data_IF_671541325632
#
_entry.id   IF_671541325632
#
_cell.length_a   1.000
_cell.length_b   1.000
_cell.length_c   1.000
_cell.angle_alpha   90.00
_cell.angle_beta   90.00
_cell.angle_gamma   90.00
#
_symmetry.space_group_name_H-M   'P 1'
#
loop_
_entity.id
_entity.type
_entity.pdbx_description
1 polymer ?
#
# COMPACT_ATOMS: atom_id res chain seq x y z
N UNK A 1 -51.79 41.31 -55.55
CA UNK A 1 -51.06 40.20 -56.14
C UNK A 1 -50.41 40.46 -55.22
N UNK A 2 -50.31 39.87 -53.93
CA UNK A 2 -48.82 39.74 -52.74
C UNK A 2 -48.25 38.25 -52.78
N UNK A 3 -47.01 38.27 -52.97
CA UNK A 3 -46.43 36.64 -53.00
C UNK A 3 -45.78 36.53 -51.61
N UNK A 4 -46.01 35.27 -51.17
CA UNK A 4 -45.22 35.36 -49.87
C UNK A 4 -44.07 34.19 -49.85
N UNK A 5 -42.91 34.90 -49.74
CA UNK A 5 -41.66 33.72 -49.45
C UNK A 5 -42.02 33.25 -48.43
N UNK A 6 -41.60 32.04 -48.17
CA UNK A 6 -41.24 30.55 -47.39
C UNK A 6 -39.69 29.97 -47.02
N UNK A 7 -39.48 30.73 -46.33
CA UNK A 7 -38.18 30.50 -45.58
C UNK A 7 -37.89 28.93 -45.11
N UNK A 8 -37.43 28.26 -45.89
CA UNK A 8 -37.17 26.94 -45.08
C UNK A 8 -35.58 26.91 -44.24
N UNK A 9 -36.28 26.31 -42.66
CA UNK A 9 -35.41 26.16 -41.79
C UNK A 9 -34.66 25.46 -42.24
N UNK A 10 -33.36 24.54 -42.69
CA UNK A 10 -32.78 22.99 -42.44
C UNK A 10 -32.06 22.92 -41.22
N UNK A 11 -32.50 22.36 -39.97
CA UNK A 11 -32.11 22.18 -39.24
C UNK A 11 -30.70 21.02 -39.21
N UNK A 12 -29.61 21.37 -38.97
CA UNK A 12 -28.30 19.89 -38.96
C UNK A 12 -28.53 19.54 -37.48
N UNK A 13 -29.09 18.42 -37.36
CA UNK A 13 -29.05 17.50 -36.75
C UNK A 13 -27.52 17.28 -36.57
N UNK A 14 -26.60 17.56 -35.43
CA UNK A 14 -25.55 17.08 -35.33
C UNK A 14 -25.92 16.27 -34.18
N UNK A 15 -25.49 14.73 -35.23
CA UNK A 15 -25.59 13.25 -34.20
C UNK A 15 -24.55 13.39 -33.38
N UNK A 16 -24.40 13.79 -32.10
CA UNK A 16 -22.85 13.70 -31.06
C UNK A 16 -23.06 11.95 -31.49
N UNK A 17 -21.80 11.68 -32.17
CA UNK A 17 -21.05 10.58 -31.85
C UNK A 17 -20.82 9.67 -30.66
N UNK A 18 -21.60 9.36 -30.49
CA UNK A 18 -21.68 8.36 -28.99
C UNK A 18 -20.18 7.45 -29.39
N UNK A 19 -19.35 7.53 -28.77
CA UNK A 19 -18.10 6.43 -28.33
C UNK A 19 -18.66 4.98 -28.10
N UNK A 20 -18.48 4.21 -29.17
CA UNK A 20 -19.09 2.66 -29.44
C UNK A 20 -18.08 2.44 -27.57
N UNK A 21 -18.82 1.48 -26.98
CA UNK A 21 -18.89 0.83 -25.63
C UNK A 21 -17.57 0.18 -26.43
N UNK A 22 -16.43 0.06 -25.13
CA UNK A 22 -15.75 -1.04 -24.75
C UNK A 22 -16.33 -2.53 -25.50
N UNK A 23 -15.84 -3.16 -26.24
CA UNK A 23 -16.74 -4.25 -26.15
C UNK A 23 -16.13 -5.92 -25.68
N UNK A 24 -15.48 -5.35 -24.56
CA UNK A 24 -14.13 -6.62 -24.33
C UNK A 24 -14.18 -6.46 -22.77
N UNK A 25 -14.61 -7.83 -21.90
CA UNK A 25 -14.50 -8.01 -20.41
C UNK A 25 -13.00 -8.06 -20.59
N UNK A 26 -12.51 -7.78 -19.31
CA UNK A 26 -11.51 -7.63 -18.53
C UNK A 26 -11.41 -8.84 -17.39
N UNK A 27 -10.51 -9.51 -17.93
CA UNK A 27 -10.06 -10.24 -16.75
C UNK A 27 -8.83 -9.55 -15.94
N UNK A 28 -8.66 -10.40 -14.64
CA UNK A 28 -7.41 -9.06 -13.79
C UNK A 28 -7.22 -10.52 -12.78
N UNK A 29 -5.74 -10.60 -13.20
CA UNK A 29 -5.58 -12.06 -12.55
C UNK A 29 -5.28 -11.52 -11.07
N UNK A 30 -4.99 -12.51 -10.10
CA UNK A 30 -5.19 -11.97 -8.94
C UNK A 30 -4.31 -13.20 -8.15
N UNK A 31 -3.07 -13.32 -8.08
CA UNK A 31 -1.95 -14.09 -7.83
C UNK A 31 -0.87 -13.89 -6.77
N UNK A 32 -1.36 -15.12 -5.97
CA UNK A 32 -0.86 -15.08 -4.54
C UNK A 32 0.33 -16.30 -4.45
N UNK A 33 1.08 -16.34 -3.33
CA UNK A 33 2.05 -17.47 -2.88
C UNK A 33 1.17 -18.57 -1.73
N UNK A 34 0.69 -19.83 -2.17
CA UNK A 34 0.08 -20.83 -1.55
C UNK A 34 0.98 -20.52 0.05
N UNK A 35 1.93 -20.97 0.58
CA UNK A 35 2.90 -21.50 1.61
C UNK A 35 3.54 -19.78 1.83
N UNK A 36 2.49 -18.97 1.58
CA UNK A 36 3.60 -17.70 2.41
C UNK A 36 3.30 -17.51 4.04
N UNK A 37 4.18 -17.54 4.26
CA UNK A 37 4.47 -17.69 5.85
C UNK A 37 4.17 -16.17 6.71
N UNK A 38 3.96 -14.98 5.79
CA UNK A 38 3.25 -14.01 6.24
C UNK A 38 1.78 -13.39 6.90
N UNK A 39 1.26 -14.75 6.37
CA UNK A 39 -0.23 -15.43 6.81
C UNK A 39 -0.05 -16.98 7.65
N UNK A 40 0.63 -16.71 8.29
CA UNK A 40 1.04 -17.89 9.18
C UNK A 40 0.81 -17.50 10.95
N UNK A 41 -0.23 -18.13 11.65
CA UNK A 41 -0.06 -17.66 12.59
C UNK A 41 1.64 -18.16 13.42
N UNK A 42 2.01 -16.94 14.22
CA UNK A 42 3.11 -16.81 15.03
C UNK A 42 3.47 -17.43 16.40
N UNK A 43 3.71 -19.00 17.11
CA UNK A 43 3.87 -18.85 17.73
C UNK A 43 5.04 -18.37 18.57
N UNK A 44 4.69 -17.53 20.32
CA UNK A 44 4.88 -16.90 21.12
C UNK A 44 5.14 -17.94 21.95
N UNK A 45 6.68 -17.79 22.91
CA UNK A 45 6.52 -18.07 24.05
C UNK A 45 5.78 -18.30 25.52
N UNK A 46 4.45 -17.49 25.45
CA UNK A 46 3.68 -17.21 25.82
C UNK A 46 2.16 -17.30 25.40
N UNK A 47 1.88 -16.53 24.14
CA UNK A 47 0.64 -16.34 23.26
C UNK A 47 0.87 -16.67 21.57
N UNK A 48 0.38 -17.08 21.19
CA UNK A 48 -0.17 -16.97 19.90
C UNK A 48 -0.39 -15.41 19.06
N UNK A 49 0.33 -15.08 17.99
CA UNK A 49 0.25 -14.04 17.60
C UNK A 49 -0.81 -14.29 15.85
N UNK A 50 -2.09 -13.85 15.59
CA UNK A 50 -2.92 -14.40 14.71
C UNK A 50 -2.23 -13.55 13.18
N UNK A 51 -2.45 -14.10 12.51
CA UNK A 51 -1.51 -13.98 11.26
C UNK A 51 -2.29 -12.48 10.50
N UNK A 52 -2.25 -11.97 9.77
CA UNK A 52 -3.08 -10.92 9.17
C UNK A 52 -3.73 -11.70 8.09
N UNK A 53 -5.45 -11.53 7.82
CA UNK A 53 -5.74 -12.10 6.44
C UNK A 53 -5.18 -12.02 5.67
N UNK A 54 -5.02 -12.81 4.61
CA UNK A 54 -5.24 -12.83 2.82
C UNK A 54 -6.18 -11.29 2.40
N UNK A 55 -5.67 -10.54 1.15
CA UNK A 55 -6.22 -9.48 0.93
C UNK A 55 -6.61 -9.64 -0.64
N UNK A 56 -7.32 -10.90 -1.06
CA UNK A 56 -8.17 -11.11 -1.87
C UNK A 56 -9.15 -10.34 -1.72
N UNK A 57 -10.42 -11.07 -0.71
CA UNK A 57 -11.67 -10.09 -0.69
C UNK A 57 -11.50 -8.70 -1.01
N UNK A 58 -10.30 -7.88 -0.97
CA UNK A 58 -10.48 -6.57 -1.10
C UNK A 58 -10.52 -6.31 -2.80
N UNK A 59 -9.79 -7.19 -3.65
CA UNK A 59 -10.04 -7.30 -4.77
C UNK A 59 -11.37 -7.59 -5.39
N UNK A 60 -12.19 -8.57 -4.92
CA UNK A 60 -12.79 -9.12 -5.38
C UNK A 60 -14.55 -8.01 -4.91
N UNK A 61 -14.56 -7.02 -3.64
CA UNK A 61 -15.21 -6.32 -3.76
C UNK A 61 -15.21 -5.08 -4.36
N UNK A 62 -13.94 -4.85 -5.16
CA UNK A 62 -13.77 -3.49 -6.11
C UNK A 62 -13.80 -4.37 -7.39
N UNK A 63 -13.72 -5.49 -7.85
CA UNK A 63 -14.52 -6.00 -9.01
C UNK A 63 -15.79 -5.82 -9.55
N UNK A 64 -16.52 -6.10 -8.29
CA UNK A 64 -18.49 -6.20 -7.96
C UNK A 64 -18.43 -4.73 -7.70
N UNK A 65 -17.87 -3.64 -7.16
CA UNK A 65 -18.28 -2.30 -7.65
C UNK A 65 -18.00 -1.64 -8.74
N UNK A 66 -16.94 -1.76 -9.62
CA UNK A 66 -16.58 -0.88 -10.74
C UNK A 66 -17.69 -1.87 -11.64
N UNK A 67 -17.90 -3.39 -11.71
CA UNK A 67 -18.96 -3.78 -12.15
C UNK A 67 -20.48 -3.48 -12.67
N UNK A 68 -20.50 -2.73 -11.42
CA UNK A 68 -21.95 -1.48 -11.37
C UNK A 68 -21.80 -0.28 -12.63
N UNK A 69 -20.78 0.06 -12.75
CA UNK A 69 -20.65 0.83 -13.69
C UNK A 69 -20.29 0.57 -15.40
N UNK A 70 -19.13 -0.47 -15.13
CA UNK A 70 -18.39 -0.94 -16.55
C UNK A 70 -19.88 -1.73 -17.03
N UNK A 71 -21.22 -2.54 -16.54
CA UNK A 71 -22.28 -3.09 -16.97
C UNK A 71 -23.02 -1.68 -17.75
N UNK A 72 -22.82 -0.02 -17.67
CA UNK A 72 -23.40 0.40 -18.45
C UNK A 72 -22.88 0.65 -19.93
N UNK A 73 -21.48 0.77 -19.89
CA UNK A 73 -21.37 0.55 -21.25
C UNK A 73 -20.62 -1.27 -21.50
N UNK A 74 -21.06 -2.36 -21.40
CA UNK A 74 -21.16 -3.12 -21.65
C UNK A 74 -20.02 -4.24 -21.48
N UNK A 75 -19.28 -3.50 -20.31
CA UNK A 75 -17.79 -4.12 -19.91
C UNK A 75 -18.48 -5.53 -18.98
N UNK A 76 -17.96 -6.32 -18.27
CA UNK A 76 -17.90 -7.35 -17.35
C UNK A 76 -16.20 -7.28 -16.90
N UNK A 77 -15.65 -6.87 -15.77
CA UNK A 77 -14.54 -7.11 -15.10
C UNK A 77 -14.46 -8.43 -14.05
N UNK A 78 -14.03 -9.25 -14.46
CA UNK A 78 -13.40 -10.49 -14.01
C UNK A 78 -12.17 -10.58 -12.77
N UNK A 79 -12.32 -11.13 -12.00
CA UNK A 79 -11.10 -11.51 -11.17
C UNK A 79 -10.79 -13.06 -12.02
N UNK A 80 -9.65 -13.71 -11.63
CA UNK A 80 -9.07 -15.00 -12.27
C UNK A 80 -8.13 -15.53 -10.91
N UNK A 81 -8.51 -15.48 -10.23
CA UNK A 81 -7.57 -15.93 -8.96
C UNK A 81 -7.01 -17.53 -9.01
N UNK A 82 -5.54 -17.32 -8.90
CA UNK A 82 -4.67 -18.34 -9.00
C UNK A 82 -3.45 -18.09 -7.79
N UNK A 83 -2.92 -19.30 -7.44
CA UNK A 83 -1.77 -19.70 -6.21
C UNK A 83 -0.67 -20.80 -7.16
N UNK A 84 0.05 -19.32 -7.17
CA UNK A 84 1.52 -20.12 -6.98
C UNK A 84 2.11 -20.94 -5.79
N UNK A 85 2.64 -22.35 -6.37
CA UNK A 85 3.16 -23.18 -5.30
C UNK A 85 4.15 -23.08 -4.57
N UNK A 86 4.93 -21.90 -5.03
CA UNK A 86 6.18 -20.82 -4.17
C UNK A 86 6.68 -19.62 -4.73
N UNK A 87 7.59 -19.27 -4.48
CA UNK A 87 7.81 -17.79 -5.02
C UNK A 87 8.34 -18.16 -6.50
N UNK A 88 9.54 -19.30 -6.40
CA UNK A 88 9.90 -19.82 -7.63
C UNK A 88 8.87 -20.09 -8.98
N UNK A 89 7.58 -20.31 -8.35
CA UNK A 89 6.52 -21.00 -9.40
C UNK A 89 5.88 -19.33 -9.52
N UNK A 90 5.70 -18.15 -8.83
CA UNK A 90 5.35 -17.27 -9.33
C UNK A 90 5.36 -16.74 -10.69
N UNK A 91 6.38 -16.34 -11.00
CA UNK A 91 6.60 -16.06 -12.65
C UNK A 91 6.02 -16.77 -13.24
N UNK A 92 6.14 -18.39 -13.32
CA UNK A 92 5.66 -19.16 -14.70
C UNK A 92 4.25 -19.37 -14.18
N UNK A 93 3.09 -18.72 -13.45
CA UNK A 93 1.53 -18.76 -13.05
C UNK A 93 1.95 -17.51 -13.53
N UNK A 94 2.15 -16.41 -13.52
CA UNK A 94 1.96 -14.81 -14.24
C UNK A 94 1.67 -15.02 -15.93
N UNK A 95 3.57 -16.21 -16.33
CA UNK A 95 3.54 -15.92 -17.80
C UNK A 95 2.31 -16.86 -18.37
N UNK A 96 2.02 -18.14 -17.43
CA UNK A 96 1.19 -18.96 -18.05
C UNK A 96 -0.94 -18.11 -18.27
N UNK A 97 -1.03 -16.88 -17.41
CA UNK A 97 -1.82 -16.44 -17.53
C UNK A 97 -1.98 -15.48 -18.73
N UNK A 98 -0.88 -14.81 -18.51
CA UNK A 98 -0.45 -13.92 -19.55
C UNK A 98 -0.81 -14.37 -20.95
N UNK A 99 -0.35 -16.11 -20.87
CA UNK A 99 -0.40 -16.62 -22.83
C UNK A 99 -1.86 -16.40 -23.05
N UNK A 100 -2.85 -16.71 -21.94
CA UNK A 100 -4.40 -16.41 -22.59
C UNK A 100 -4.55 -15.17 -22.66
N UNK A 101 -4.01 -13.89 -22.53
CA UNK A 101 -4.36 -12.72 -22.76
C UNK A 101 -4.61 -11.85 -21.26
N UNK A 102 -4.22 -12.57 -20.70
CA UNK A 102 -4.26 -11.09 -19.25
C UNK A 102 -2.98 -10.95 -19.18
N UNK A 103 -3.47 -9.23 -18.78
CA UNK A 103 -2.43 -8.04 -18.94
C UNK A 103 -2.24 -7.27 -17.48
N UNK A 104 -3.32 -7.73 -16.75
CA UNK A 104 -3.44 -6.37 -15.51
C UNK A 104 -3.38 -7.90 -14.44
N UNK A 105 -2.30 -7.48 -13.37
CA UNK A 105 -2.39 -8.55 -12.07
C UNK A 105 -2.27 -8.05 -11.10
N UNK A 106 -2.91 -8.36 -10.07
CA UNK A 106 -2.45 -7.84 -8.67
C UNK A 106 -1.71 -8.96 -7.70
N UNK A 107 -0.59 -8.50 -7.28
CA UNK A 107 0.19 -9.75 -7.05
C UNK A 107 0.63 -9.47 -5.31
N UNK A 108 -0.07 -10.14 -4.76
CA UNK A 108 0.43 -10.79 -3.35
C UNK A 108 1.48 -11.59 -3.25
N UNK A 109 2.64 -11.40 -2.49
CA UNK A 109 3.94 -11.78 -2.10
C UNK A 109 5.33 -10.67 -1.47
N UNK A 110 5.89 -12.03 -1.25
CA UNK A 110 6.91 -11.13 -0.03
C UNK A 110 8.02 -10.44 -1.11
N UNK A 111 8.55 -9.48 -0.56
CA UNK A 111 9.50 -8.43 -0.90
C UNK A 111 10.43 -9.14 -1.71
N UNK A 112 11.25 -10.68 -1.70
CA UNK A 112 12.10 -10.77 -2.36
C UNK A 112 11.62 -11.22 -3.88
N UNK A 113 10.48 -11.97 -3.52
CA UNK A 113 9.44 -12.99 -4.50
C UNK A 113 8.92 -11.47 -5.49
N UNK A 114 8.62 -10.65 -5.03
CA UNK A 114 7.85 -9.51 -6.20
C UNK A 114 9.05 -8.75 -6.16
N UNK A 115 10.69 -8.86 -6.08
CA UNK A 115 11.21 -8.31 -6.89
C UNK A 115 12.14 -9.32 -7.89
N UNK A 116 11.72 -10.52 -7.92
CA UNK A 116 12.22 -11.57 -9.01
C UNK A 116 11.67 -11.71 -9.91
N UNK A 117 9.79 -11.68 -10.02
CA UNK A 117 8.71 -11.65 -10.40
C UNK A 117 8.91 -10.15 -11.45
N UNK A 118 9.19 -9.35 -10.88
CA UNK A 118 8.61 -7.63 -11.93
C UNK A 118 10.04 -7.91 -12.39
N UNK A 119 11.07 -7.93 -11.96
CA UNK A 119 12.54 -8.12 -13.31
C UNK A 119 12.23 -9.42 -13.81
N UNK A 120 11.19 -10.64 -14.06
CA UNK A 120 11.03 -11.05 -15.10
C UNK A 120 9.95 -10.81 -15.93
N UNK A 121 9.65 -10.42 -15.86
CA UNK A 121 8.30 -9.44 -16.68
C UNK A 121 8.53 -8.72 -16.92
N UNK A 122 9.88 -7.50 -16.82
CA UNK A 122 10.25 -6.70 -17.65
C UNK A 122 10.25 -6.60 -19.60
N UNK A 123 9.73 -5.64 -20.08
CA UNK A 123 9.94 -5.69 -21.24
C UNK A 123 8.75 -6.49 -21.80
N UNK A 124 7.61 -7.28 -20.80
CA UNK A 124 6.38 -7.92 -21.22
C UNK A 124 5.46 -7.03 -21.21
N UNK A 125 4.26 -7.27 -21.76
CA UNK A 125 3.14 -6.87 -21.85
C UNK A 125 1.75 -6.91 -20.70
N UNK A 126 2.33 -6.62 -19.91
CA UNK A 126 1.55 -6.79 -18.67
C UNK A 126 1.92 -5.34 -17.74
N UNK A 127 1.05 -5.23 -16.74
CA UNK A 127 1.33 -4.44 -15.31
C UNK A 127 0.82 -5.10 -13.80
N UNK A 128 1.98 -4.86 -13.67
CA UNK A 128 1.71 -5.57 -12.29
C UNK A 128 1.53 -4.61 -11.12
N UNK A 129 0.68 -4.75 -9.98
CA UNK A 129 0.05 -4.20 -8.82
C UNK A 129 0.61 -4.79 -7.74
N UNK A 130 1.70 -4.21 -7.52
CA UNK A 130 2.53 -4.44 -5.98
C UNK A 130 1.22 -4.43 -4.98
N UNK A 131 0.23 -5.10 -4.00
CA UNK A 131 -0.62 -5.16 -3.09
C UNK A 131 0.03 -5.53 -1.71
N UNK A 132 1.03 -5.93 -1.62
CA UNK A 132 1.75 -6.55 -0.29
C UNK A 132 2.51 -6.57 -0.10
N UNK A 133 4.06 -6.25 -0.88
CA UNK A 133 5.47 -6.04 -0.90
C UNK A 133 5.70 -4.95 -0.33
N UNK A 134 6.75 -4.31 0.79
CA UNK A 134 6.92 -2.92 1.35
C UNK A 134 8.61 -2.62 1.05
N UNK A 135 9.37 -3.52 0.36
CA UNK A 135 10.67 -3.37 0.29
C UNK A 135 10.81 -1.84 -0.45
N UNK A 136 11.56 -0.98 0.20
CA UNK A 136 12.47 0.23 -0.44
C UNK A 136 13.06 0.06 -1.86
N UNK A 137 13.65 -1.04 -2.15
CA UNK A 137 14.11 -1.72 -3.13
C UNK A 137 13.46 -1.88 -4.38
N UNK A 138 12.04 -1.86 -3.98
CA UNK A 138 11.34 -1.87 -5.32
C UNK A 138 10.92 -0.75 -5.77
N UNK A 139 11.05 0.48 -5.02
CA UNK A 139 11.38 1.98 -5.44
C UNK A 139 12.16 2.69 -5.59
N UNK A 140 13.48 1.46 -5.92
CA UNK A 140 14.58 2.48 -5.79
C UNK A 140 15.80 1.21 -6.80
N UNK A 141 16.66 0.57 -6.70
CA UNK A 141 17.35 -0.03 -7.10
C UNK A 141 16.70 -1.22 -8.04
N UNK A 142 15.79 -1.83 -7.55
CA UNK A 142 14.99 -3.47 -7.93
C UNK A 142 13.78 -2.96 -8.89
N UNK A 143 13.67 -1.31 -9.19
CA UNK A 143 12.34 -0.76 -9.90
C UNK A 143 12.29 -1.64 -11.31
N UNK A 144 10.99 -1.32 -11.70
CA UNK A 144 10.65 -2.20 -12.63
C UNK A 144 9.44 -1.40 -13.72
N UNK A 145 9.26 -1.26 -14.73
CA UNK A 145 8.14 0.18 -15.56
C UNK A 145 6.96 -0.57 -15.58
N UNK A 146 6.85 -1.93 -15.19
CA UNK A 146 5.71 -3.08 -15.21
C UNK A 146 4.99 -2.81 -13.97
N UNK A 147 6.05 -2.48 -12.59
CA UNK A 147 6.08 -2.42 -11.50
C UNK A 147 4.55 -1.44 -11.10
N UNK A 148 3.49 -1.56 -10.90
CA UNK A 148 2.97 -0.27 -9.72
C UNK A 148 2.80 -0.50 -8.47
N UNK A 149 3.07 0.18 -7.94
CA UNK A 149 3.40 -0.41 -5.91
C UNK A 149 1.98 0.61 -4.86
N UNK A 150 0.85 -0.02 -5.31
CA UNK A 150 -0.27 -0.05 -4.41
C UNK A 150 0.19 0.58 -3.18
N UNK A 151 0.57 -0.38 -2.49
CA UNK A 151 1.09 -0.67 -1.29
C UNK A 151 2.00 0.23 -0.14
N UNK A 152 2.62 1.15 0.63
CA UNK A 152 3.49 2.06 0.70
C UNK A 152 4.54 1.00 0.87
N UNK A 153 5.70 1.86 0.87
CA UNK A 153 7.12 1.76 1.28
C UNK A 153 7.48 1.47 2.78
N UNK A 154 8.34 0.74 3.06
CA UNK A 154 8.30 1.16 4.63
C UNK A 154 9.54 2.71 5.31
N UNK A 155 9.92 3.13 3.52
CA UNK A 155 10.09 4.53 3.87
C UNK A 155 8.97 5.06 4.16
N UNK A 156 7.99 5.42 3.40
CA UNK A 156 6.76 5.67 3.74
C UNK A 156 5.97 6.12 5.30
N UNK A 157 5.86 4.85 5.69
CA UNK A 157 5.69 4.43 6.46
C UNK A 157 6.46 5.36 8.06
N UNK A 158 8.00 4.78 7.59
CA UNK A 158 8.65 5.78 8.70
C UNK A 158 8.68 7.34 8.53
N UNK A 159 8.20 7.43 7.18
CA UNK A 159 8.29 9.14 7.25
C UNK A 159 7.34 9.81 7.99
N UNK A 160 6.41 8.89 8.04
CA UNK A 160 4.93 9.52 8.53
C UNK A 160 5.03 9.65 9.98
N UNK A 161 5.78 8.15 10.73
CA UNK A 161 5.96 8.61 12.36
C UNK A 161 7.34 9.41 12.76
N UNK A 162 8.32 9.65 11.57
CA UNK A 162 8.85 10.71 11.71
C UNK A 162 8.57 11.96 12.18
N UNK A 163 7.48 12.00 10.98
CA UNK A 163 6.77 13.39 11.06
C UNK A 163 5.80 13.91 11.85
N UNK A 164 5.30 13.20 12.69
CA UNK A 164 4.49 12.99 13.94
C UNK A 164 5.16 13.50 15.27
N UNK A 165 6.61 12.78 15.60
CA UNK A 165 7.65 12.86 16.43
C UNK A 165 7.81 14.47 16.27
N UNK A 166 8.60 14.75 15.22
CA UNK A 166 8.52 15.92 15.01
C UNK A 166 7.32 17.17 15.77
N UNK A 167 6.19 16.99 14.94
CA UNK A 167 5.16 17.88 15.52
C UNK A 167 4.79 17.96 16.71
N UNK A 168 4.80 16.34 17.53
CA UNK A 168 4.73 16.64 18.59
C UNK A 168 6.05 17.42 19.57
N UNK A 169 7.49 17.06 18.94
CA UNK A 169 8.29 17.73 19.70
C UNK A 169 8.80 16.31 20.58
N UNK A 170 9.27 15.74 20.22
CA UNK A 170 9.56 13.98 20.96
C UNK A 170 10.78 14.00 19.63
N UNK A 171 12.14 14.35 20.01
CA UNK A 171 12.92 14.28 19.14
C UNK A 171 14.24 13.02 19.55
N UNK A 172 14.30 12.64 20.83
CA UNK A 172 14.44 11.46 21.26
C UNK A 172 13.62 10.15 21.34
N UNK A 173 14.56 9.17 20.77
CA UNK A 173 13.79 7.84 19.87
C UNK A 173 14.86 6.79 20.29
N UNK A 174 13.95 5.72 21.38
CA UNK A 174 14.80 4.62 21.89
C UNK A 174 14.44 3.62 20.88
N UNK A 175 15.24 2.73 19.88
CA UNK A 175 15.21 2.02 18.71
C UNK A 175 15.40 0.17 19.08
N UNK A 176 14.18 0.03 19.55
CA UNK A 176 14.23 -1.97 20.00
C UNK A 176 14.10 -2.34 18.25
N UNK A 177 15.22 -3.55 18.49
CA UNK A 177 14.99 -4.07 16.73
C UNK A 177 14.95 -5.76 17.13
N UNK A 178 14.05 -6.54 16.54
CA UNK A 178 13.91 -8.02 16.47
C UNK A 178 15.09 -8.12 15.78
N UNK A 179 14.92 -10.08 15.89
CA UNK A 179 16.37 -10.69 15.15
C UNK A 179 15.67 -10.46 13.31
N UNK A 180 14.81 -10.58 12.97
CA UNK A 180 13.95 -10.70 12.05
C UNK A 180 14.66 -10.17 10.54
N UNK A 181 14.58 -10.51 9.50
CA UNK A 181 15.35 -9.84 8.33
C UNK A 181 14.26 -8.63 7.89
N UNK A 182 12.81 -8.46 8.24
CA UNK A 182 11.87 -7.66 8.19
C UNK A 182 12.24 -6.78 9.59
N UNK A 183 12.51 -6.80 10.90
CA UNK A 183 12.95 -6.15 11.64
C UNK A 183 14.27 -5.03 11.46
N UNK A 184 15.09 -5.09 10.57
CA UNK A 184 16.24 -4.80 10.48
C UNK A 184 15.65 -3.88 9.36
N UNK A 185 15.42 -4.39 8.40
CA UNK A 185 14.67 -3.34 7.06
C UNK A 185 13.88 -2.15 7.80
N UNK A 186 13.06 -2.19 8.56
CA UNK A 186 12.08 -1.56 8.93
C UNK A 186 12.69 -0.78 10.09
N UNK A 187 13.75 -1.21 11.03
CA UNK A 187 14.89 -0.32 11.77
C UNK A 187 15.08 0.90 11.05
N UNK A 188 16.19 0.33 10.00
CA UNK A 188 16.78 1.11 9.20
C UNK A 188 16.09 2.43 8.56
N UNK A 189 14.54 1.68 7.92
CA UNK A 189 13.67 3.05 7.53
C UNK A 189 13.55 3.88 8.34
N UNK A 190 13.20 3.58 9.63
CA UNK A 190 13.23 4.68 10.68
C UNK A 190 14.33 5.56 10.98
N UNK A 191 15.60 4.77 10.81
CA UNK A 191 16.83 5.44 11.15
C UNK A 191 17.28 6.41 9.94
N UNK A 192 17.09 6.29 8.41
CA UNK A 192 16.64 6.87 7.60
C UNK A 192 16.13 8.11 7.84
N UNK A 193 14.67 8.01 8.21
CA UNK A 193 13.66 9.23 8.13
C UNK A 193 13.82 9.91 9.52
N UNK A 194 14.79 8.82 10.63
CA UNK A 194 14.96 9.82 11.38
C UNK A 194 16.23 11.27 11.32
N UNK A 195 17.00 11.02 10.64
CA UNK A 195 17.99 11.24 9.99
C UNK A 195 17.19 12.15 9.15
N UNK A 196 16.53 12.46 7.95
CA UNK A 196 15.40 13.23 7.11
C UNK A 196 15.14 14.28 7.68
N UNK A 197 14.71 14.02 9.24
CA UNK A 197 13.72 14.98 9.98
C UNK A 197 14.20 15.33 10.97
N UNK A 198 15.66 15.14 11.40
CA UNK A 198 15.90 15.67 12.66
C UNK A 198 16.16 15.24 13.57
N UNK A 199 15.71 13.90 13.77
CA UNK A 199 15.58 13.62 14.97
C UNK A 199 16.98 12.79 15.73
N UNK A 200 17.09 12.55 16.76
CA UNK A 200 18.02 11.61 17.35
C UNK A 200 17.62 10.57 17.73
N UNK A 201 18.39 9.13 17.51
CA UNK A 201 18.02 8.01 18.01
C UNK A 201 19.87 7.85 18.96
N UNK A 202 18.56 7.95 20.31
CA UNK A 202 19.46 8.39 21.53
C UNK A 202 19.80 6.68 21.88
N UNK A 203 19.26 5.63 21.26
CA UNK A 203 20.45 4.12 21.79
C UNK A 203 19.26 3.34 20.40
N UNK A 204 20.26 2.02 20.52
CA UNK A 204 19.17 1.17 19.39
C UNK A 204 19.84 -0.29 20.17
N UNK A 205 19.00 -1.00 20.70
CA UNK A 205 19.71 -2.46 21.40
C UNK A 205 18.07 -3.60 20.96
N UNK A 206 18.94 -4.36 20.26
CA UNK A 206 18.50 -5.40 20.02
C UNK A 206 17.50 -6.52 20.59
N UNK A 207 16.80 -7.10 20.42
CA UNK A 207 15.70 -7.95 21.30
C UNK A 207 15.36 -9.16 20.74
N UNK A 208 15.27 -10.21 21.72
CA UNK A 208 15.14 -11.81 20.95
C UNK A 208 14.26 -12.56 22.18
N UNK A 209 13.15 -12.91 21.24
CA UNK A 209 11.89 -13.60 22.17
C UNK A 209 12.09 -15.13 21.75
N UNK A 210 12.69 -15.44 23.17
CA UNK A 210 13.50 -17.15 23.74
C UNK A 210 12.73 -17.31 24.77
N UNK A 211 12.80 -18.59 25.42
CA UNK A 211 12.52 -19.50 26.56
C UNK A 211 13.65 -19.97 26.81
N UNK A 212 14.68 -19.93 26.48
CA UNK A 212 16.19 -20.25 26.64
C UNK A 212 16.66 -18.85 27.78
N UNK A 213 17.00 -19.18 29.10
CA UNK A 213 17.28 -18.37 30.39
C UNK A 213 19.01 -17.83 30.00
N UNK A 214 19.42 -18.20 28.91
CA UNK A 214 20.92 -17.38 28.56
C UNK A 214 20.11 -16.33 28.08
N UNK A 215 19.02 -16.07 27.46
CA UNK A 215 18.23 -14.95 26.38
C UNK A 215 18.03 -13.93 27.23
N UNK A 216 17.42 -14.30 28.74
CA UNK A 216 16.71 -13.55 29.24
C UNK A 216 16.71 -11.85 29.37
N UNK A 217 17.76 -11.04 29.42
CA UNK A 217 17.93 -10.08 29.62
C UNK A 217 17.84 -9.43 28.32
N UNK A 218 17.83 -10.22 26.87
CA UNK A 218 17.34 -9.48 25.49
C UNK A 218 15.72 -9.95 25.63
N UNK A 219 15.19 -10.26 26.23
CA UNK A 219 13.67 -10.47 26.23
C UNK A 219 13.14 -9.56 27.58
N UNK A 220 13.97 -9.04 28.03
CA UNK A 220 13.63 -8.11 29.37
C UNK A 220 13.24 -6.58 29.11
N UNK A 221 12.00 -5.96 28.73
CA UNK A 221 11.65 -5.21 28.56
C UNK A 221 12.01 -4.04 29.78
N UNK A 222 11.79 -3.88 30.82
CA UNK A 222 12.48 -3.34 31.87
C UNK A 222 13.98 -2.86 31.25
N UNK A 223 14.94 -3.91 31.04
CA UNK A 223 16.25 -3.73 31.06
C UNK A 223 16.42 -2.89 29.92
N UNK A 224 15.66 -3.41 28.86
CA UNK A 224 15.70 -2.69 27.07
C UNK A 224 15.38 -1.71 27.11
N UNK A 225 14.23 -0.95 27.94
CA UNK A 225 13.92 0.55 28.42
C UNK A 225 14.87 1.27 29.43
N UNK A 226 15.27 0.62 30.31
CA UNK A 226 15.96 1.53 31.13
C UNK A 226 17.23 1.86 30.67
N UNK A 227 17.57 3.08 31.49
CA UNK A 227 19.41 3.87 31.26
C UNK A 227 19.35 5.00 30.26
N UNK A 228 18.30 4.82 29.27
CA UNK A 228 18.74 5.79 28.64
C UNK A 228 17.80 7.22 28.69
N UNK A 229 18.04 8.28 27.90
CA UNK A 229 16.79 9.52 27.61
C UNK A 229 16.07 9.25 26.71
N UNK A 230 15.13 9.19 26.82
CA UNK A 230 14.61 9.27 25.51
C UNK A 230 12.58 9.65 25.69
N UNK A 231 12.10 10.06 24.63
CA UNK A 231 10.73 10.58 24.46
C UNK A 231 9.83 9.44 24.26
N UNK A 232 10.12 8.49 23.29
CA UNK A 232 9.60 7.42 22.32
C UNK A 232 10.27 6.65 22.25
N UNK A 233 9.65 5.25 22.44
CA UNK A 233 10.10 4.09 22.26
C UNK A 233 10.03 3.38 20.33
N UNK A 234 10.53 3.27 19.96
CA UNK A 234 10.35 2.70 18.19
C UNK A 234 10.56 1.30 18.34
N UNK A 235 9.94 -0.01 17.77
CA UNK A 235 10.21 -1.25 17.77
C UNK A 235 10.00 -1.59 16.52
N UNK A 236 10.79 -2.07 16.11
CA UNK A 236 10.32 -2.88 14.91
C UNK A 236 10.65 -4.64 15.20
N UNK A 237 9.73 -4.65 15.04
CA UNK A 237 8.88 -6.54 15.52
C UNK A 237 7.58 -6.89 14.64
N UNK A 238 8.56 -7.72 13.07
CA UNK A 238 7.14 -7.86 12.38
C UNK A 238 6.36 -8.85 12.33
N UNK A 239 6.78 -9.93 13.46
CA UNK A 239 5.92 -10.54 14.08
C UNK A 239 4.84 -10.09 15.36
N UNK A 240 5.24 -9.30 15.86
CA UNK A 240 4.56 -8.88 17.12
C UNK A 240 5.01 -9.31 18.19
N UNK A 241 5.35 -10.54 18.25
CA UNK A 241 5.38 -11.42 19.33
C UNK A 241 5.90 -10.50 20.51
N UNK A 242 7.04 -9.64 20.33
CA UNK A 242 7.43 -8.44 21.23
C UNK A 242 6.85 -7.22 21.55
N UNK A 243 6.46 -7.20 20.52
CA UNK A 243 5.94 -5.53 20.87
C UNK A 243 4.18 -5.47 21.37
N UNK A 244 3.60 -6.39 21.68
CA UNK A 244 2.28 -6.59 22.00
C UNK A 244 2.50 -6.42 23.59
N UNK A 245 3.05 -6.58 24.80
CA UNK A 245 3.13 -6.21 25.74
C UNK A 245 4.08 -5.08 25.94
N UNK A 246 4.28 -4.54 25.39
CA UNK A 246 6.05 -3.52 24.72
C UNK A 246 4.87 -2.29 25.85
N UNK A 247 4.15 -1.46 24.96
CA UNK A 247 3.22 -0.11 25.53
C UNK A 247 3.31 -0.23 27.26
N UNK A 248 2.87 -1.19 27.94
CA UNK A 248 2.34 -1.81 29.52
C UNK A 248 3.56 -1.89 30.44
N UNK A 249 4.97 -2.64 29.88
CA UNK A 249 5.91 -2.96 30.21
C UNK A 249 7.30 -1.98 30.41
N UNK A 250 7.37 -1.17 29.75
CA UNK A 250 7.80 -0.16 29.28
C UNK A 250 8.77 0.83 31.01
N UNK A 251 9.71 0.67 31.39
CA UNK A 251 10.26 1.30 32.73
C UNK A 251 9.84 2.79 33.35
N UNK A 252 9.58 3.57 31.65
CA UNK A 252 9.19 4.54 31.98
C UNK A 252 7.77 4.87 31.11
N UNK A 253 6.86 5.67 31.63
CA UNK A 253 5.53 5.65 30.95
C UNK A 253 5.94 6.79 29.23
N UNK A 254 6.08 5.82 28.41
CA UNK A 254 6.56 6.60 26.93
C UNK A 254 5.98 6.10 25.77
N UNK A 255 5.36 6.84 25.08
CA UNK A 255 4.85 6.34 24.14
C UNK A 255 5.49 5.64 23.16
N UNK A 256 4.35 4.09 22.71
CA UNK A 256 5.47 3.35 21.76
C UNK A 256 5.11 3.25 20.45
N UNK A 257 5.49 3.43 19.06
CA UNK A 257 5.27 3.25 18.30
C UNK A 257 5.98 2.64 17.35
N UNK A 258 5.55 1.70 15.66
CA UNK A 258 6.55 1.17 15.15
C UNK A 258 5.20 -0.16 14.69
N UNK A 259 5.60 -1.17 15.19
CA UNK A 259 4.71 -2.34 15.39
C UNK A 259 3.37 -2.33 15.97
N UNK A 260 4.06 -1.84 17.52
CA UNK A 260 2.72 -1.48 18.22
C UNK A 260 2.63 0.01 18.82
N UNK A 261 1.22 -0.07 19.62
CA UNK A 261 1.37 1.49 19.77
C UNK A 261 0.65 1.83 18.85
N UNK A 262 1.29 3.60 18.39
CA UNK A 262 1.33 4.00 17.18
C UNK A 262 1.64 3.32 16.49
N UNK A 263 0.62 3.07 15.36
CA UNK A 263 1.35 2.09 14.22
C UNK A 263 0.81 3.01 12.51
N UNK A 264 2.22 3.09 12.10
CA UNK A 264 1.35 3.60 10.66
C UNK A 264 1.10 2.63 9.46
N UNK A 265 -0.26 3.05 8.61
CA UNK A 265 -0.60 2.10 7.96
C UNK A 265 -1.03 2.68 6.85
N UNK A 266 -1.51 2.04 5.91
CA UNK A 266 -2.26 2.49 4.23
C UNK A 266 -3.79 2.21 4.90
N UNK A 267 -4.43 1.80 5.55
CA UNK A 267 -5.54 1.84 5.83
C UNK A 267 -6.40 1.21 7.48
N UNK A 268 -6.87 1.83 8.07
CA UNK A 268 -7.82 1.68 9.04
C UNK A 268 -9.25 1.30 9.13
N UNK A 269 -10.34 0.28 9.67
CA UNK A 269 -11.56 0.52 10.01
C UNK A 269 -11.86 1.90 11.17
N UNK A 270 -10.95 2.44 11.56
CA UNK A 270 -11.17 3.22 12.58
C UNK A 270 -10.74 4.94 11.74
N UNK A 271 -10.71 4.86 9.95
CA UNK A 271 -10.36 6.03 9.59
C UNK A 271 -12.36 6.64 8.92
N UNK A 272 -12.53 7.86 10.01
CA UNK A 272 -13.92 8.19 10.17
C UNK A 272 -13.85 9.33 8.98
N UNK A 273 -13.14 9.64 8.02
CA UNK A 273 -13.54 10.85 6.63
C UNK A 273 -13.31 10.32 5.83
N UNK A 274 -14.02 11.32 4.83
CA UNK A 274 -13.70 11.00 3.27
C UNK A 274 -14.21 10.05 2.63
N UNK A 275 -15.26 9.49 2.98
CA UNK A 275 -16.52 8.20 2.51
C UNK A 275 -15.59 6.69 3.07
N UNK A 276 -14.33 6.77 3.96
CA UNK A 276 -14.17 5.63 4.31
C UNK A 276 -14.94 4.94 5.63
N UNK A 277 -15.95 5.30 6.47
CA UNK A 277 -16.95 4.68 6.82
C UNK A 277 -17.63 3.69 6.01
N UNK A 278 -18.06 4.50 5.05
CA UNK A 278 -19.15 3.77 3.68
C UNK A 278 -18.64 2.34 3.27
N UNK A 279 -17.14 2.60 3.10
CA UNK A 279 -15.49 1.15 2.32
C UNK A 279 -15.66 0.13 3.33
N UNK A 280 -15.36 0.67 4.73
CA UNK A 280 -15.11 0.24 5.74
C UNK A 280 -16.53 -1.21 6.05
N UNK A 281 -17.44 -0.60 6.05
CA UNK A 281 -18.84 -1.09 6.62
C UNK A 281 -19.14 -1.74 5.39
N UNK A 282 -19.20 -1.55 4.03
CA UNK A 282 -19.60 -2.25 2.60
C UNK A 282 -18.48 -3.68 2.93
N UNK A 283 -17.19 -3.16 3.33
CA UNK A 283 -16.19 -4.85 3.28
C UNK A 283 -16.66 -5.43 4.61
N UNK A 284 -16.68 -4.88 6.07
CA UNK A 284 -16.98 -5.70 6.90
C UNK A 284 -18.27 -6.73 6.75
N UNK A 285 -19.42 -5.99 6.21
CA UNK A 285 -20.79 -6.42 6.19
C UNK A 285 -20.44 -8.21 4.47
N UNK A 286 -19.77 -7.60 4.11
CA UNK A 286 -19.14 -9.04 3.13
C UNK A 286 -18.06 -10.01 3.67
N UNK A 287 -17.70 -9.34 4.07
CA UNK A 287 -16.49 -10.34 4.45
C UNK A 287 -16.51 -10.64 6.46
N UNK A 288 -16.88 -10.39 6.71
CA UNK A 288 -17.62 -10.25 8.44
C UNK A 288 -16.01 -9.69 9.56
N UNK A 289 -15.52 -9.29 8.60
CA UNK A 289 -14.03 -8.55 9.24
C UNK A 289 -13.67 -7.12 8.97
N UNK A 290 -12.60 -6.31 9.81
CA UNK A 290 -12.53 -5.19 9.37
C UNK A 290 -11.38 -5.27 8.16
N UNK A 291 -11.58 -4.02 7.35
CA UNK A 291 -10.45 -4.00 5.85
C UNK A 291 -9.08 -4.13 6.32
N UNK A 292 -8.05 -4.27 5.85
CA UNK A 292 -6.65 -4.29 6.04
C UNK A 292 -6.22 -3.32 5.29
N UNK A 293 -5.00 -3.29 5.73
CA UNK A 293 -4.25 -2.01 4.37
C UNK A 293 -3.53 -3.06 3.10
N UNK A 294 -3.43 -4.13 2.82
CA UNK A 294 -3.24 -4.77 1.90
C UNK A 294 -4.96 -5.15 1.16
N UNK A 295 -5.89 -5.88 1.72
CA UNK A 295 -7.09 -5.35 1.19
C UNK A 295 -7.72 -3.69 0.81
N UNK A 296 -7.30 -2.66 1.26
CA UNK A 296 -7.66 -1.61 0.49
C UNK A 296 -6.95 -1.51 -0.35
N UNK A 297 -5.48 -2.07 -0.25
CA UNK A 297 -4.57 -2.02 -1.60
C UNK A 297 -5.27 -2.65 -2.62
N UNK A 298 -5.54 -3.82 -2.54
CA UNK A 298 -6.10 -4.75 -3.75
C UNK A 298 -7.13 -3.96 -4.20
N UNK A 299 -7.77 -4.12 -3.51
CA UNK A 299 -9.40 -2.90 -3.50
C UNK A 299 -9.12 -1.63 -4.72
N UNK A 300 -8.24 -0.86 -4.47
CA UNK A 300 -7.40 0.80 -4.99
C UNK A 300 -6.87 0.11 -5.87
N UNK A 301 -5.92 -1.08 -6.22
CA UNK A 301 -5.67 -1.22 -7.03
C UNK A 301 -6.37 -1.67 -8.72
N UNK A 302 -7.37 -2.59 -8.12
CA UNK A 302 -9.21 -2.97 -9.02
C UNK A 302 -9.38 -1.40 -9.72
N UNK A 303 -9.93 -0.58 -8.81
CA UNK A 303 -10.29 0.82 -9.03
C UNK A 303 -9.19 1.69 -9.96
N UNK A 304 -8.35 1.62 -9.67
CA UNK A 304 -7.24 2.51 -10.77
C UNK A 304 -6.96 1.35 -11.51
N UNK A 305 -7.17 0.62 -12.37
CA UNK A 305 -7.20 0.10 -13.00
C UNK A 305 -8.68 0.32 -14.02
N UNK A 306 -9.91 0.33 -13.62
CA UNK A 306 -10.66 0.43 -13.91
C UNK A 306 -10.98 2.03 -14.42
N UNK A 307 -10.64 3.19 -13.69
CA UNK A 307 -10.40 4.72 -13.74
C UNK A 307 -9.40 4.26 -15.14
N UNK A 308 -8.20 4.04 -15.42
CA UNK A 308 -7.43 3.93 -16.08
C UNK A 308 -7.96 3.74 -17.81
N UNK A 309 -8.64 2.31 -17.69
CA UNK A 309 -9.30 1.66 -18.91
C UNK A 309 -10.62 2.88 -19.50
N UNK A 310 -11.53 3.26 -18.70
CA UNK A 310 -12.54 3.83 -19.02
C UNK A 310 -12.10 5.52 -19.06
N UNK A 311 -11.64 6.00 -18.87
CA UNK A 311 -11.12 7.84 -18.95
C UNK A 311 -9.70 7.90 -20.17
N UNK A 312 -9.32 6.66 -19.92
CA UNK A 312 -8.24 7.13 -21.46
C UNK A 312 -8.59 5.99 -22.81
N UNK A 313 -9.88 5.64 -22.40
CA UNK A 313 -10.49 4.24 -23.29
C UNK A 313 -9.30 3.24 -23.54
N UNK A 314 -8.15 3.04 -22.94
CA UNK A 314 -7.40 2.26 -23.38
C UNK A 314 -7.85 0.97 -23.88
N UNK A 315 -6.98 0.46 -24.51
CA UNK A 315 -7.02 -0.63 -25.32
C UNK A 315 -5.70 -1.76 -25.36
N UNK A 316 -4.58 -0.93 -24.76
CA UNK A 316 -3.80 -1.39 -24.86
C UNK A 316 -2.67 -1.22 -22.90
N UNK A 317 -2.11 -2.23 -22.64
CA UNK A 317 -1.27 -2.27 -21.31
C UNK A 317 -0.69 -0.44 -21.53
N UNK A 318 0.33 -0.46 -22.73
CA UNK A 318 0.81 0.83 -22.69
C UNK A 318 -0.28 2.22 -22.41
N UNK A 319 -1.37 2.19 -23.35
CA UNK A 319 -2.26 3.03 -23.40
C UNK A 319 -2.77 3.66 -21.19
N UNK A 320 -3.34 2.56 -20.78
CA UNK A 320 -3.26 2.07 -19.46
C UNK A 320 -2.13 2.70 -18.66
N UNK A 321 -0.84 2.44 -18.76
CA UNK A 321 0.15 2.63 -18.14
C UNK A 321 0.83 4.24 -18.26
N UNK A 322 0.09 4.67 -19.75
CA UNK A 322 0.51 6.12 -19.83
C UNK A 322 -0.27 7.14 -18.88
N UNK A 323 -1.88 6.62 -18.49
CA UNK A 323 -3.05 7.18 -18.03
C UNK A 323 -2.26 7.01 -16.55
N UNK A 324 -2.51 6.10 -16.24
CA UNK A 324 -2.01 5.44 -14.57
C UNK A 324 -0.43 6.76 -13.75
N UNK A 325 0.31 6.26 -14.94
CA UNK A 325 1.59 7.43 -14.88
C UNK A 325 1.52 9.07 -14.82
N UNK A 326 0.56 9.46 -15.65
CA UNK A 326 -0.04 10.65 -15.88
C UNK A 326 -0.96 11.36 -15.06
N UNK A 327 -0.42 12.97 -15.24
CA UNK A 327 -0.89 13.84 -14.85
C UNK A 327 -2.29 13.64 -13.85
N UNK A 328 -3.00 13.25 -15.20
CA UNK A 328 -4.97 13.12 -15.01
C UNK A 328 -5.27 12.09 -14.11
N UNK A 329 -4.59 11.22 -13.75
CA UNK A 329 -4.72 10.39 -12.65
C UNK A 329 -5.64 10.98 -11.57
N UNK A 330 -6.25 10.40 -11.03
CA UNK A 330 -7.15 10.83 -9.79
C UNK A 330 -7.92 10.48 -8.91
N UNK A 331 -7.40 9.42 -8.40
CA UNK A 331 -8.27 8.16 -7.99
C UNK A 331 -8.95 8.74 -6.25
N UNK A 332 -9.83 8.87 -5.79
CA UNK A 332 -10.44 8.37 -5.19
C UNK A 332 -10.18 7.56 -3.88
N UNK A 333 -9.27 7.44 -2.65
CA UNK A 333 -9.11 5.94 -1.86
C UNK A 333 -9.83 6.16 -1.08
N UNK A 334 -10.70 7.01 -0.74
CA UNK A 334 -11.40 7.42 1.12
C UNK A 334 -10.57 7.76 1.70
N UNK A 335 -9.85 8.98 1.50
CA UNK A 335 -8.66 9.07 2.18
C UNK A 335 -8.43 10.63 2.43
N UNK A 336 -9.16 11.72 1.25
CA UNK A 336 -8.99 13.00 1.08
C UNK A 336 -8.70 12.98 -0.13
N UNK A 337 -7.33 13.58 -0.34
CA UNK A 337 -6.49 13.55 -1.16
C UNK A 337 -6.96 12.97 -2.70
N UNK A 338 -6.65 13.36 -3.83
CA UNK A 338 -6.78 12.34 -4.95
C UNK A 338 -5.36 11.96 -4.88
N UNK A 339 -5.57 10.58 -5.31
CA UNK A 339 -4.10 10.09 -5.52
C UNK A 339 -3.70 9.49 -6.35
N UNK A 340 -2.78 9.85 -7.07
CA UNK A 340 -2.08 8.97 -8.16
C UNK A 340 -0.51 8.36 -7.97
N UNK A 341 0.19 7.51 -9.10
CA UNK A 341 1.67 7.13 -8.78
C UNK A 341 2.54 7.81 -9.39
N UNK A 342 3.90 8.19 -8.92
CA UNK A 342 4.69 8.67 -9.20
C UNK A 342 5.41 8.40 -10.46
N UNK A 343 5.74 8.87 -11.43
CA UNK A 343 6.52 8.53 -12.55
C UNK A 343 7.69 8.48 -12.12
N UNK A 344 8.47 8.74 -11.38
CA UNK A 344 9.90 8.60 -10.99
C UNK A 344 10.40 6.91 -10.16
N UNK A 345 9.05 6.67 -9.27
CA UNK A 345 9.14 4.95 -8.80
C UNK A 345 7.75 4.51 -8.81
N UNK A 346 6.74 4.51 -9.61
CA UNK A 346 5.68 3.96 -9.29
C UNK A 346 5.13 3.79 -8.28
N UNK A 347 5.38 4.54 -7.11
CA UNK A 347 4.78 4.46 -6.07
C UNK A 347 3.61 4.95 -5.91
N UNK A 348 2.36 4.81 -5.41
CA UNK A 348 1.43 5.24 -5.31
C UNK A 348 1.15 6.30 -3.75
N UNK A 349 1.08 7.74 -4.67
CA UNK A 349 1.30 8.72 -3.75
C UNK A 349 -0.36 8.50 -2.78
N UNK A 350 0.03 8.34 -2.08
CA UNK A 350 -0.96 8.42 -0.28
C UNK A 350 -0.97 8.81 0.94
N UNK A 351 -2.06 9.38 1.61
CA UNK A 351 -2.04 9.48 3.27
C UNK A 351 -1.61 8.48 3.89
N UNK A 352 -0.50 8.19 4.92
CA UNK A 352 -0.47 7.74 5.87
C UNK A 352 -0.97 7.41 7.39
N UNK A 353 -1.51 6.34 7.32
CA UNK A 353 -3.07 6.86 8.84
C UNK A 353 -1.64 6.36 9.76
N UNK A 354 -2.54 6.81 11.46
CA UNK A 354 -1.57 6.36 12.19
C UNK A 354 -2.65 6.27 13.39
N UNK A 355 -2.31 5.04 13.39
CA UNK A 355 -3.57 4.27 13.96
C UNK A 355 -2.91 3.55 15.59
N UNK A 356 -3.92 3.75 16.03
CA UNK A 356 -3.83 2.61 17.28
C UNK A 356 -5.06 1.54 16.79
N UNK A 357 -5.30 0.42 17.50
CA UNK A 357 -6.37 -0.45 17.40
C UNK A 357 -7.69 -0.18 16.89
N UNK A 358 -7.99 1.31 18.08
CA UNK A 358 -9.54 1.78 18.15
C UNK A 358 -9.49 2.61 17.62
N UNK A 359 -8.44 3.45 17.12
CA UNK A 359 -8.82 4.96 16.71
C UNK A 359 -7.47 5.36 15.71
N UNK A 360 -7.69 6.32 14.80
CA UNK A 360 -6.73 6.92 13.96
C UNK A 360 -6.31 8.20 14.73
N UNK A 361 -5.24 8.33 14.90
CA UNK A 361 -4.50 9.38 15.87
C UNK A 361 -4.29 10.46 15.31
N UNK A 362 -3.40 10.56 13.65
CA UNK A 362 -2.82 11.42 12.96
C UNK A 362 -2.89 11.12 11.63
N UNK A 363 -2.93 11.62 10.52
CA UNK A 363 -2.59 10.91 9.22
C UNK A 363 -1.26 12.12 8.55
N UNK A 364 -0.42 11.29 8.13
CA UNK A 364 0.71 11.99 7.14
C UNK A 364 0.35 12.22 6.00
N UNK A 365 1.00 13.03 5.05
CA UNK A 365 1.40 14.41 5.62
C UNK A 365 1.59 15.09 6.81
N UNK A 366 2.11 15.16 7.82
CA UNK A 366 1.56 16.25 8.90
C UNK A 366 1.97 17.34 8.72
N UNK A 367 0.70 18.52 9.16
CA UNK A 367 0.75 20.49 9.02
C UNK A 367 1.91 20.75 9.04
N UNK A 368 2.37 21.40 8.26
CA UNK A 368 3.86 22.15 8.47
C UNK A 368 5.23 21.26 7.42
N UNK A 369 4.54 20.28 6.89
CA UNK A 369 5.44 19.88 5.83
C UNK A 369 5.19 19.78 4.78
N UNK A 370 5.85 20.51 4.18
CA UNK A 370 5.16 21.39 2.70
C UNK A 370 6.17 20.42 1.77
N UNK A 371 6.00 20.21 0.73
CA UNK A 371 6.75 19.63 -0.78
C UNK A 371 6.59 20.93 -2.28
N UNK A 372 7.37 20.96 -3.17
CA UNK A 372 7.14 21.98 -4.14
C UNK A 372 5.95 21.69 -4.86
N UNK A 373 5.37 20.25 -5.31
CA UNK A 373 4.73 19.73 -6.33
C UNK A 373 3.42 18.86 -5.63
N UNK A 374 3.57 18.10 -5.04
CA UNK A 374 2.92 17.58 -3.73
C UNK A 374 3.04 17.15 -2.55
N UNK A 375 2.09 17.48 -1.87
CA UNK A 375 2.38 17.51 0.04
C UNK A 375 3.00 15.61 0.01
N UNK A 376 2.14 14.76 -0.60
CA UNK A 376 2.13 13.63 -0.30
C UNK A 376 3.91 12.79 -0.65
N UNK A 377 4.67 13.65 -1.25
CA UNK A 377 6.05 13.74 -2.05
C UNK A 377 6.74 13.72 -0.96
N UNK A 378 6.55 14.09 0.08
CA UNK A 378 6.96 14.40 1.95
C UNK A 378 7.23 12.77 2.55
N UNK A 379 6.57 12.39 1.70
CA UNK A 379 6.91 10.43 2.19
C UNK A 379 7.59 9.37 1.01
N UNK A 380 8.31 8.94 1.93
CA UNK A 380 9.27 8.69 1.08
C UNK A 380 10.53 8.71 -0.17
N UNK A 381 11.06 8.32 -1.03
CA UNK A 381 11.75 8.69 -1.97
C UNK A 381 11.42 9.65 -2.41
N UNK A 382 11.87 11.06 -2.76
CA UNK A 382 11.30 11.85 -3.66
C UNK A 382 12.23 11.74 -5.27
N UNK A 383 11.51 12.42 -5.71
CA UNK A 383 12.46 12.59 -7.12
C UNK A 383 13.41 12.63 -7.32
N UNK A 384 14.60 13.35 -6.48
CA UNK A 384 15.99 13.60 -6.77
C UNK A 384 16.38 12.28 -5.81
N UNK A 385 15.72 11.76 -4.93
CA UNK A 385 16.60 10.75 -4.32
C UNK A 385 16.42 9.25 -4.62
N UNK A 386 15.42 8.86 -5.79
CA UNK A 386 15.36 7.70 -6.41
C UNK A 386 16.57 7.56 -6.94
N UNK A 387 16.14 6.29 -7.15
CA UNK A 387 17.58 5.33 -7.89
C UNK A 387 17.51 4.32 -8.76
N UNK A 388 15.80 4.87 -9.24
CA UNK A 388 15.23 4.23 -10.36
C UNK A 388 15.55 4.63 -11.22
N UNK A 389 15.87 3.56 -12.32
CA UNK A 389 15.98 4.09 -14.17
C UNK A 389 14.92 3.46 -15.09
N UNK A 390 14.20 4.05 -15.82
CA UNK A 390 13.27 3.05 -16.22
C UNK A 390 13.88 3.56 -17.61
#
# INVERSE_FOLDING_TARGET
MTAALWLGLSGVLSAAAQAAPLSHDVTIGYVQIADDSRYDDKEGPAETTIAPPRPLPGAEMAVDEVNIDAATVGRLDKLDHEEAGSADALTAQVDAMAAKGEHWFLIDAPDEAMETLAKAERDKDVILFNISARDDALRGGACQPELLDVIPSRAMLADALAQFLVARKWPNVLVLRGPLPDDKKDAAAFASAATRFGLRIADTRDFIVSNDPRHRDQDNIALLTGGASYDVVYVADADGTFARSLPYATIRPRPVIGATGLVPTAWSWTWERYGAPQVSHRFKKRVGRDMTATDWAAWLAVRALDDALRESHATSTEAADKYLLGPQMNIDGAKGPPLSFRAWDHQLRQPILLTTPDATIADAPMPGFLHQTNVLDTLGYDRPETKCKF
#
